data_IF_224087741048
#
_entry.id   IF_224087741048
#
_cell.length_a   1.000
_cell.length_b   1.000
_cell.length_c   1.000
_cell.angle_alpha   90.00
_cell.angle_beta   90.00
_cell.angle_gamma   90.00
#
_symmetry.space_group_name_H-M   'P 1'
#
loop_
_entity.id
_entity.type
_entity.pdbx_description
1 polymer ?
#
# COMPACT_ATOMS: atom_id res chain seq x y z
N UNK A 1 6.11 34.85 -2.32
CA UNK A 1 6.63 34.01 -1.61
C UNK A 1 5.71 32.42 -1.27
N UNK A 2 5.43 32.29 -1.97
CA UNK A 2 4.33 30.90 -1.70
C UNK A 2 4.60 29.48 -0.66
N UNK A 3 4.82 29.57 0.05
CA UNK A 3 4.70 28.46 1.23
C UNK A 3 3.92 27.47 0.87
N UNK A 4 4.70 26.41 0.10
CA UNK A 4 3.72 25.22 -0.04
C UNK A 4 4.10 24.73 1.50
N UNK A 5 3.11 24.70 2.10
CA UNK A 5 3.41 23.79 3.59
C UNK A 5 2.74 22.21 3.01
N UNK A 6 4.08 21.63 2.92
CA UNK A 6 3.40 20.02 3.31
C UNK A 6 2.69 19.51 4.26
N UNK A 7 2.02 19.39 3.93
CA UNK A 7 0.81 19.06 4.76
C UNK A 7 1.44 18.20 5.97
N UNK A 8 0.72 18.66 7.30
CA UNK A 8 1.49 17.92 8.16
C UNK A 8 0.85 16.40 8.32
N UNK A 9 0.12 16.23 7.58
CA UNK A 9 -0.79 14.85 8.02
C UNK A 9 0.24 13.57 6.58
N UNK A 10 0.86 14.02 5.93
CA UNK A 10 1.80 13.60 4.87
C UNK A 10 3.21 12.84 5.78
N UNK A 11 3.86 14.22 6.30
CA UNK A 11 4.63 14.12 7.32
C UNK A 11 4.40 12.50 8.32
N UNK A 12 3.37 12.48 8.63
CA UNK A 12 2.83 12.22 9.97
C UNK A 12 2.79 10.28 9.28
N UNK A 13 1.88 10.35 8.27
CA UNK A 13 1.61 9.36 7.65
C UNK A 13 3.49 8.82 7.54
N UNK A 14 4.18 9.54 6.75
CA UNK A 14 5.36 8.89 6.01
C UNK A 14 6.43 8.27 7.41
N UNK A 15 5.88 8.82 8.68
CA UNK A 15 6.59 8.51 10.04
C UNK A 15 6.09 7.64 10.61
N UNK A 16 5.07 7.30 10.75
CA UNK A 16 4.04 6.35 11.20
C UNK A 16 4.22 4.71 10.20
N UNK A 17 4.29 4.97 9.00
CA UNK A 17 3.81 3.83 8.03
C UNK A 17 5.55 3.23 7.39
N UNK A 18 5.93 4.61 7.18
CA UNK A 18 7.13 4.18 6.69
C UNK A 18 8.47 3.68 7.63
N UNK A 19 8.99 4.95 8.27
CA UNK A 19 9.97 5.19 9.67
C UNK A 19 9.74 4.15 10.61
N UNK A 20 8.51 4.22 11.12
CA UNK A 20 8.39 3.04 12.55
C UNK A 20 8.35 1.81 12.02
N UNK A 21 7.82 1.14 11.08
CA UNK A 21 7.82 -0.06 10.49
C UNK A 21 9.38 -0.77 10.05
N UNK A 22 10.20 0.38 9.23
CA UNK A 22 10.63 -0.25 8.25
C UNK A 22 12.26 0.01 8.52
N UNK A 23 12.52 1.18 9.76
CA UNK A 23 12.95 2.20 9.70
C UNK A 23 13.57 3.62 8.84
N UNK A 24 14.62 4.41 9.04
CA UNK A 24 15.04 5.34 7.58
C UNK A 24 15.80 4.60 6.39
N UNK A 25 15.38 5.07 5.36
CA UNK A 25 15.16 4.51 4.30
C UNK A 25 16.56 4.79 3.64
N UNK A 26 17.29 4.24 3.07
CA UNK A 26 18.73 4.67 2.15
C UNK A 26 18.80 5.55 1.33
N UNK A 27 17.08 5.41 0.62
CA UNK A 27 17.35 5.63 -1.10
C UNK A 27 15.87 5.96 -0.85
N UNK A 28 15.41 7.00 -1.46
CA UNK A 28 14.08 7.21 -2.44
C UNK A 28 13.66 7.74 -3.19
N UNK A 29 13.29 6.97 -3.98
CA UNK A 29 12.86 7.47 -5.74
C UNK A 29 11.36 8.27 -5.65
N UNK A 30 11.64 9.10 -6.39
CA UNK A 30 10.43 10.28 -6.68
C UNK A 30 9.98 11.23 -7.65
N UNK A 31 8.84 11.34 -8.20
CA UNK A 31 8.63 11.89 -9.20
C UNK A 31 8.98 13.65 -8.97
N UNK A 32 8.34 14.13 -9.82
CA UNK A 32 9.21 15.66 -9.60
C UNK A 32 8.07 16.41 -9.20
N UNK A 33 6.95 15.34 -8.51
CA UNK A 33 5.39 16.31 -7.95
C UNK A 33 5.98 17.37 -7.02
N UNK A 34 5.16 18.54 -7.16
CA UNK A 34 5.48 19.82 -6.17
C UNK A 34 5.56 19.61 -4.97
N UNK A 35 5.00 18.35 -4.10
CA UNK A 35 4.93 18.03 -2.64
C UNK A 35 6.33 17.47 -2.22
N UNK A 36 7.11 16.79 -3.52
CA UNK A 36 8.95 16.54 -3.66
C UNK A 36 9.57 16.99 -3.44
N UNK A 37 9.09 18.18 -4.70
CA UNK A 37 10.47 19.08 -4.38
C UNK A 37 10.39 20.19 -3.37
N UNK A 38 9.60 20.55 -2.17
CA UNK A 38 9.43 21.59 -1.71
C UNK A 38 10.96 21.20 -0.65
N UNK A 39 11.75 22.27 -0.53
CA UNK A 39 12.73 22.17 -0.09
C UNK A 39 12.99 21.52 1.61
N UNK A 40 11.78 21.90 2.38
CA UNK A 40 11.38 21.19 3.68
C UNK A 40 11.98 19.69 3.45
N UNK A 41 11.47 18.93 2.43
CA UNK A 41 11.48 17.52 1.85
C UNK A 41 12.77 17.39 1.74
N UNK A 42 13.29 17.82 1.19
CA UNK A 42 14.74 17.73 0.99
C UNK A 42 15.98 17.82 2.09
N UNK A 43 15.75 18.71 3.04
CA UNK A 43 16.37 19.06 4.40
C UNK A 43 15.78 17.87 5.44
N UNK A 44 14.51 17.64 5.31
CA UNK A 44 14.42 16.42 6.17
C UNK A 44 15.07 15.14 5.67
N UNK A 45 14.97 14.93 4.70
CA UNK A 45 15.63 13.26 3.98
C UNK A 45 17.45 13.75 4.44
N UNK A 46 17.75 14.92 3.88
CA UNK A 46 19.08 14.92 4.37
C UNK A 46 19.60 14.56 5.69
N UNK A 47 19.01 15.65 6.57
CA UNK A 47 18.62 15.51 7.98
C UNK A 47 18.91 13.41 8.77
N UNK A 48 17.84 13.25 7.87
CA UNK A 48 17.98 11.48 7.77
C UNK A 48 18.84 11.12 7.43
N UNK A 49 19.70 11.12 6.69
CA UNK A 49 20.77 10.64 5.84
C UNK A 49 19.92 10.04 4.79
N UNK A 50 18.82 10.09 3.97
CA UNK A 50 18.27 9.51 3.05
C UNK A 50 18.78 10.26 1.92
N UNK A 51 19.12 9.51 0.74
CA UNK A 51 19.67 10.32 -0.86
C UNK A 51 18.02 10.49 -1.49
N UNK A 52 17.48 11.15 -1.85
CA UNK A 52 16.61 11.42 -3.34
C UNK A 52 17.03 11.47 -3.83
N UNK A 53 16.47 10.29 -5.28
CA UNK A 53 16.83 10.26 -6.60
C UNK A 53 15.63 10.52 -7.04
N UNK A 54 15.62 11.31 -8.08
CA UNK A 54 14.15 12.11 -9.09
C UNK A 54 14.23 11.55 -10.35
N UNK A 55 13.48 10.85 -10.30
CA UNK A 55 12.96 10.48 -11.59
C UNK A 55 13.42 12.06 -12.93
N UNK A 56 13.73 11.18 -13.88
CA UNK A 56 13.83 12.15 -14.79
C UNK A 56 12.93 12.02 -16.15
N UNK A 57 12.72 12.51 -17.13
CA UNK A 57 11.75 12.48 -18.00
C UNK A 57 12.30 11.28 -19.12
N UNK A 58 13.09 11.17 -19.26
CA UNK A 58 14.10 10.65 -19.82
C UNK A 58 14.88 9.06 -19.44
N UNK A 59 14.21 8.59 -17.96
CA UNK A 59 14.15 7.34 -17.47
C UNK A 59 12.94 6.97 -16.77
N UNK A 60 11.60 6.88 -17.64
CA UNK A 60 10.43 6.41 -16.99
C UNK A 60 10.71 4.63 -16.19
N UNK A 61 11.44 4.56 -16.60
CA UNK A 61 11.76 2.81 -16.03
C UNK A 61 11.96 2.91 -14.24
N UNK A 62 12.13 3.86 -13.82
CA UNK A 62 12.33 4.07 -12.46
C UNK A 62 11.02 4.19 -11.90
N UNK A 63 10.42 4.00 -12.24
CA UNK A 63 8.84 5.08 -11.50
C UNK A 63 7.85 3.63 -12.12
N UNK A 64 7.72 2.94 -12.84
CA UNK A 64 7.32 2.04 -13.76
C UNK A 64 6.66 1.29 -12.57
N UNK A 65 7.37 0.81 -11.78
CA UNK A 65 7.07 -0.58 -10.97
C UNK A 65 6.04 0.42 -10.10
N UNK A 66 6.17 1.49 -9.43
CA UNK A 66 5.12 2.55 -8.81
C UNK A 66 3.63 2.93 -9.10
N UNK A 67 4.02 3.39 -10.32
CA UNK A 67 2.61 3.21 -11.42
C UNK A 67 1.82 2.27 -12.17
N UNK A 68 2.56 1.26 -12.14
CA UNK A 68 1.81 0.16 -12.31
C UNK A 68 0.87 -0.36 -10.80
N UNK A 69 1.69 -0.31 -9.87
CA UNK A 69 1.02 -0.57 -8.55
C UNK A 69 -0.31 0.15 -8.06
N UNK A 70 0.00 1.45 -8.35
CA UNK A 70 -0.99 2.59 -7.99
C UNK A 70 -2.39 1.61 -9.07
N UNK A 71 -1.83 1.85 -10.21
CA UNK A 71 -3.06 1.65 -11.18
C UNK A 71 -3.57 0.45 -11.24
N UNK A 72 -3.09 -0.43 -10.70
CA UNK A 72 -3.67 -1.93 -10.07
C UNK A 72 -4.81 -1.80 -8.94
N UNK A 73 -4.31 -1.14 -7.88
CA UNK A 73 -4.57 -0.58 -6.43
C UNK A 73 -5.61 0.48 -6.67
N UNK A 74 -5.85 1.24 -7.76
CA UNK A 74 -6.89 1.92 -8.17
C UNK A 74 -8.03 1.32 -9.28
N UNK A 75 -7.64 0.64 -9.61
CA UNK A 75 -8.68 -0.35 -9.85
C UNK A 75 -9.43 -1.62 -9.16
N UNK A 76 -9.17 -1.76 -8.41
CA UNK A 76 -9.48 -2.56 -7.41
C UNK A 76 -10.39 -2.08 -6.48
N UNK A 77 -9.99 -0.50 -6.10
CA UNK A 77 -10.70 0.23 -5.04
C UNK A 77 -11.82 0.46 -5.88
N UNK A 78 -11.78 0.73 -6.80
CA UNK A 78 -12.62 1.09 -8.16
C UNK A 78 -14.22 0.14 -8.28
N UNK A 79 -13.44 -1.24 -8.28
CA UNK A 79 -14.05 -2.49 -8.31
C UNK A 79 -15.10 -2.79 -7.08
N UNK A 80 -14.54 -2.09 -6.12
CA UNK A 80 -14.80 -2.29 -4.49
C UNK A 80 -15.94 -1.32 -4.57
N UNK A 81 -15.85 0.44 -4.46
CA UNK A 81 -16.89 0.92 -4.37
C UNK A 81 -17.87 1.12 -5.47
N UNK A 82 -17.64 0.55 -6.77
CA UNK A 82 -18.84 0.08 -7.64
C UNK A 82 -19.67 -0.76 -7.08
N UNK A 83 -19.18 -1.99 -6.33
CA UNK A 83 -20.24 -2.90 -5.77
C UNK A 83 -20.88 -2.50 -4.61
N UNK A 84 -20.00 -1.62 -3.81
CA UNK A 84 -20.72 -1.10 -2.38
C UNK A 84 -20.71 0.34 -2.15
N UNK A 85 -21.73 0.74 -1.36
CA UNK A 85 -21.71 1.91 -0.64
C UNK A 85 -20.74 2.41 0.27
N UNK A 86 -19.68 3.06 0.01
CA UNK A 86 -18.47 3.53 1.32
C UNK A 86 -17.46 4.43 0.62
N UNK A 87 -16.92 4.85 1.69
CA UNK A 87 -16.11 5.61 1.18
C UNK A 87 -14.53 4.77 0.37
N UNK A 88 -14.21 4.90 -0.29
CA UNK A 88 -12.66 3.84 -0.85
C UNK A 88 -11.57 3.71 0.26
N UNK A 89 -11.64 4.84 1.09
CA UNK A 89 -10.59 4.87 2.36
C UNK A 89 -11.02 3.51 3.14
N UNK A 90 -12.21 3.42 3.52
CA UNK A 90 -12.59 2.00 4.52
C UNK A 90 -12.13 0.77 3.65
N UNK A 91 -11.78 0.57 1.82
CA UNK A 91 -11.62 -0.64 1.80
C UNK A 91 -10.06 -0.92 1.71
N UNK A 92 -9.10 0.30 1.32
CA UNK A 92 -7.56 0.16 1.51
C UNK A 92 -7.17 -0.77 1.97
N UNK A 93 -7.26 -0.80 3.19
CA UNK A 93 -6.21 -2.00 4.18
C UNK A 93 -6.89 -3.52 3.49
N UNK A 94 -8.12 -3.56 2.48
CA UNK A 94 -8.50 -5.25 2.18
C UNK A 94 -7.88 -5.29 1.12
N UNK A 95 -7.43 -4.16 0.17
CA UNK A 95 -7.33 -4.07 -1.11
C UNK A 95 -5.75 -4.57 -0.67
N UNK A 96 -5.04 -3.87 -0.26
CA UNK A 96 -3.58 -3.86 0.05
C UNK A 96 -3.43 -5.34 0.08
N UNK A 97 -4.28 -5.78 1.19
CA UNK A 97 -3.96 -7.27 1.84
C UNK A 97 -4.01 -7.73 0.54
N UNK A 98 -5.12 -7.72 -0.13
CA UNK A 98 -5.54 -8.66 -1.64
C UNK A 98 -4.21 -8.45 -2.39
N UNK A 99 -3.89 -7.65 -2.78
CA UNK A 99 -2.49 -7.49 -3.65
C UNK A 99 -1.22 -7.64 -2.72
N UNK A 100 -1.03 -7.72 -1.76
CA UNK A 100 -0.27 -8.25 -1.06
C UNK A 100 -0.09 -10.19 -0.98
N UNK A 101 -0.78 -10.41 -1.13
CA UNK A 101 -1.34 -11.85 -0.89
C UNK A 101 -1.46 -12.29 -2.28
N UNK A 102 -1.46 -11.69 -3.41
CA UNK A 102 -1.65 -12.25 -4.94
C UNK A 102 -0.56 -12.89 -5.54
N UNK A 103 -0.51 -13.37 -6.05
CA UNK A 103 0.72 -14.31 -7.12
C UNK A 103 1.47 -12.82 -7.58
N UNK A 104 2.51 -12.41 -7.90
CA UNK A 104 3.82 -11.80 -8.65
C UNK A 104 4.11 -12.60 -9.13
N UNK A 105 4.57 -12.31 -10.70
CA UNK A 105 5.41 -12.50 -11.64
C UNK A 105 6.68 -12.56 -11.53
N UNK A 106 6.92 -11.23 -10.89
CA UNK A 106 8.12 -10.68 -10.84
C UNK A 106 8.88 -11.30 -10.06
N UNK A 107 8.68 -11.73 -8.69
CA UNK A 107 9.02 -12.58 -7.79
C UNK A 107 8.73 -13.79 -7.52
N UNK A 108 7.86 -14.45 -8.09
CA UNK A 108 7.43 -15.70 -8.21
C UNK A 108 6.32 -16.36 -7.61
N UNK A 109 5.86 -15.46 -6.73
CA UNK A 109 5.36 -15.55 -5.31
C UNK A 109 4.43 -14.26 -4.92
N UNK A 110 3.39 -14.44 -3.76
CA UNK A 110 2.95 -13.28 -3.30
C UNK A 110 4.08 -12.64 -2.33
N UNK A 111 3.76 -10.92 -2.11
CA UNK A 111 4.69 -10.45 -1.54
C UNK A 111 4.67 -10.73 -0.20
N UNK A 112 3.07 -11.44 0.33
CA UNK A 112 3.35 -11.64 2.22
C UNK A 112 4.25 -13.38 2.15
N UNK A 113 4.22 -13.74 1.17
CA UNK A 113 5.13 -14.83 1.07
C UNK A 113 6.22 -15.08 1.18
N UNK A 114 6.84 -13.87 -0.37
CA UNK A 114 8.26 -13.88 0.49
C UNK A 114 8.71 -13.27 1.76
N UNK A 115 7.75 -12.26 2.20
CA UNK A 115 8.41 -11.81 3.40
C UNK A 115 8.00 -12.72 4.68
N UNK A 116 7.10 -13.45 4.81
CA UNK A 116 6.53 -14.28 5.88
C UNK A 116 7.36 -15.57 5.60
N UNK A 117 7.51 -16.12 4.72
CA UNK A 117 8.39 -17.43 3.99
C UNK A 117 6.70 -18.27 4.28
N UNK A 118 5.67 -17.93 4.01
CA UNK A 118 4.31 -18.84 4.25
C UNK A 118 3.42 -17.93 3.22
N UNK A 119 2.37 -18.62 2.34
CA UNK A 119 0.69 -18.32 2.38
C UNK A 119 -0.01 -17.51 3.21
N UNK A 120 -0.35 -16.27 3.26
CA UNK A 120 -1.52 -16.11 4.30
C UNK A 120 -2.89 -16.49 3.95
N UNK A 121 -3.31 -17.10 4.85
CA UNK A 121 -5.05 -17.65 4.80
C UNK A 121 -5.80 -16.43 4.62
N UNK A 122 -6.67 -16.33 3.95
CA UNK A 122 -7.62 -15.76 3.48
C UNK A 122 -8.71 -15.93 4.52
N UNK A 123 -9.66 -14.94 5.09
CA UNK A 123 -11.13 -14.96 4.99
C UNK A 123 -11.86 -16.62 4.53
N UNK A 124 -11.52 -16.16 3.52
CA UNK A 124 -12.44 -17.62 2.69
C UNK A 124 -11.85 -19.16 2.95
N UNK A 125 -10.34 -19.35 3.37
CA UNK A 125 -10.05 -20.36 4.14
C UNK A 125 -10.03 -20.67 5.31
N UNK A 126 -11.30 -19.53 6.40
CA UNK A 126 -11.47 -20.00 7.45
C UNK A 126 -13.03 -20.56 7.65
N UNK A 127 -13.62 -21.18 6.35
CA UNK A 127 -14.48 -21.97 6.33
C UNK A 127 -14.63 -23.18 6.40
N UNK A 128 -13.28 -23.70 6.67
CA UNK A 128 -12.95 -24.95 7.46
C UNK A 128 -13.68 -25.55 8.75
N UNK A 129 -14.19 -26.74 8.93
CA UNK A 129 -14.60 -26.67 10.03
C UNK A 129 -13.60 -26.84 11.08
N UNK A 130 -14.42 -25.97 12.27
CA UNK A 130 -13.49 -26.07 13.63
C UNK A 130 -12.74 -24.28 14.09
N UNK A 131 -12.57 -23.49 12.23
CA UNK A 131 -11.64 -22.26 12.67
C UNK A 131 -13.18 -21.23 13.32
N UNK A 132 -14.57 -20.98 12.46
CA UNK A 132 -15.37 -20.27 12.85
C UNK A 132 -16.18 -20.03 14.55
N UNK A 133 -15.23 -21.22 15.06
CA UNK A 133 -15.42 -20.87 16.68
C UNK A 133 -14.93 -20.01 17.08
N UNK A 134 -13.66 -19.84 16.45
CA UNK A 134 -13.26 -18.52 17.11
C UNK A 134 -12.62 -17.08 16.52
N UNK A 135 -14.02 -16.38 15.86
CA UNK A 135 -14.05 -15.73 15.50
C UNK A 135 -15.42 -14.77 15.36
N UNK A 136 -16.18 -15.72 15.89
CA UNK A 136 -17.98 -15.70 15.47
C UNK A 136 -17.93 -15.49 14.34
N UNK A 137 -19.11 -16.27 13.90
CA UNK A 137 -20.01 -16.67 12.44
C UNK A 137 -20.51 -15.09 11.87
N UNK A 138 -20.88 -14.20 12.55
CA UNK A 138 -21.35 -12.54 11.61
C UNK A 138 -19.92 -12.27 11.27
N UNK A 139 -18.52 -12.57 12.10
CA UNK A 139 -17.48 -11.72 11.50
C UNK A 139 -16.78 -12.21 10.09
N UNK A 140 -17.10 -13.89 10.36
CA UNK A 140 -16.72 -14.26 9.07
C UNK A 140 -17.31 -14.09 8.09
N UNK A 141 -18.73 -14.01 8.25
CA UNK A 141 -19.48 -13.99 7.02
C UNK A 141 -19.84 -12.65 6.52
N UNK A 142 -19.14 -11.30 7.11
CA UNK A 142 -19.03 -9.84 6.91
C UNK A 142 -17.74 -9.73 6.35
N UNK A 143 -16.53 -10.32 6.53
CA UNK A 143 -15.11 -10.68 6.13
C UNK A 143 -14.90 -11.54 4.81
N UNK A 144 -15.59 -12.55 4.62
CA UNK A 144 -15.60 -13.35 3.80
C UNK A 144 -16.57 -12.79 2.11
N UNK A 145 -17.84 -12.00 2.64
CA UNK A 145 -18.62 -11.42 1.61
C UNK A 145 -17.65 -10.05 1.13
N UNK A 146 -16.53 -9.45 2.22
CA UNK A 146 -16.06 -8.49 1.39
C UNK A 146 -15.21 -8.98 0.50
N UNK A 147 -14.70 -9.84 0.65
CA UNK A 147 -12.95 -10.20 0.17
C UNK A 147 -13.50 -11.29 -1.24
N UNK A 148 -14.76 -11.51 -1.14
CA UNK A 148 -15.85 -12.12 -2.66
C UNK A 148 -15.75 -11.11 -3.93
N UNK A 149 -15.92 -9.50 -3.13
CA UNK A 149 -15.71 -8.29 -4.06
C UNK A 149 -14.81 -7.83 -4.07
N UNK A 150 -13.96 -8.15 -3.67
CA UNK A 150 -12.25 -8.10 -4.63
C UNK A 150 -11.84 -9.11 -5.33
N UNK A 151 -11.75 -9.77 -5.42
CA UNK A 151 -11.75 -11.21 -6.52
C UNK A 151 -12.04 -11.41 -7.65
#
# INVERSE_FOLDING_TARGET
MCSYLIHPKFLHKYIAEIVRLHGIPKTIVSDRGSQFTAHFWEHLHKGLGTSLIRSTAYHPQIDGQTERVNAVLEDMLRACVLSSKGSWESWLPLVEFAYNNSYQESIKMAPFEALYGRKCRTPLNWVEPGERRFYGVNFVDEAEKKVRIIQ
#
